data_IF_297859616816
#
_entry.id   IF_297859616816
#
_cell.length_a   1.000
_cell.length_b   1.000
_cell.length_c   1.000
_cell.angle_alpha   90.00
_cell.angle_beta   90.00
_cell.angle_gamma   90.00
#
_symmetry.space_group_name_H-M   'P 1'
#
loop_
_entity.id
_entity.type
_entity.pdbx_description
1 polymer ?
#
# COMPACT_ATOMS: atom_id res chain seq x y z
N UNK A 1 -23.89 -20.02 8.08
CA UNK A 1 -24.02 -20.34 6.28
C UNK A 1 -24.56 -22.02 6.97
N UNK A 2 -25.32 -23.00 6.30
CA UNK A 2 -25.63 -24.10 6.56
C UNK A 2 -25.62 -24.81 5.07
N UNK A 3 -26.05 -26.32 4.93
CA UNK A 3 -26.28 -26.70 3.76
C UNK A 3 -27.76 -26.35 2.94
N UNK A 4 -28.33 -25.84 3.72
CA UNK A 4 -29.67 -25.33 3.00
C UNK A 4 -29.39 -23.93 2.51
N UNK A 5 -28.09 -23.37 2.27
CA UNK A 5 -27.94 -22.21 2.51
C UNK A 5 -27.78 -21.91 0.74
N UNK A 6 -29.00 -21.40 0.10
CA UNK A 6 -28.70 -20.83 -1.18
C UNK A 6 -28.76 -19.69 -2.13
N UNK A 7 -28.57 -18.80 -1.14
CA UNK A 7 -28.59 -17.41 -1.49
C UNK A 7 -27.28 -16.67 -0.38
N UNK A 8 -26.59 -16.10 -0.91
CA UNK A 8 -25.86 -15.14 -0.04
C UNK A 8 -25.63 -13.58 -0.64
N UNK A 9 -25.67 -12.59 -0.12
CA UNK A 9 -25.24 -11.46 -0.13
C UNK A 9 -23.79 -11.38 0.20
N UNK A 10 -22.92 -10.97 -0.73
CA UNK A 10 -21.57 -10.28 -0.21
C UNK A 10 -21.73 -8.21 -0.54
N UNK A 11 -20.68 -8.18 0.56
CA UNK A 11 -20.26 -7.15 0.73
C UNK A 11 -18.84 -6.76 0.53
N UNK A 12 -18.52 -6.09 -0.14
CA UNK A 12 -16.98 -5.66 -0.52
C UNK A 12 -17.07 -4.00 -0.04
N UNK A 13 -16.12 -3.20 1.03
CA UNK A 13 -16.57 -2.09 1.50
C UNK A 13 -15.07 -1.24 1.74
N UNK A 14 -14.92 -0.21 1.68
CA UNK A 14 -14.09 0.70 2.18
C UNK A 14 -14.54 1.89 3.37
N UNK A 15 -13.86 1.49 4.47
CA UNK A 15 -14.20 2.70 5.62
C UNK A 15 -13.42 3.41 5.95
N UNK A 16 -13.91 4.67 6.69
CA UNK A 16 -12.74 5.38 6.95
C UNK A 16 -12.03 4.97 7.77
N UNK A 17 -10.49 4.84 7.88
CA UNK A 17 -9.72 4.30 8.82
C UNK A 17 -9.62 4.73 10.35
N UNK A 18 -9.31 6.17 10.13
CA UNK A 18 -9.66 6.99 11.48
C UNK A 18 -10.83 6.67 12.07
N UNK A 19 -12.48 6.46 11.58
CA UNK A 19 -13.53 5.95 12.25
C UNK A 19 -13.45 5.14 12.52
N UNK A 20 -12.77 4.06 11.77
CA UNK A 20 -12.96 2.58 12.51
C UNK A 20 -11.96 2.41 13.71
N UNK A 21 -11.02 3.23 13.91
CA UNK A 21 -10.00 2.88 14.66
C UNK A 21 -10.84 3.55 16.43
N UNK A 22 -11.10 4.56 15.85
CA UNK A 22 -12.15 5.29 16.93
C UNK A 22 -12.88 4.80 17.63
N UNK A 23 -13.33 4.07 16.68
CA UNK A 23 -15.33 3.16 17.36
C UNK A 23 -14.83 1.80 17.87
N UNK A 24 -13.63 1.45 17.21
CA UNK A 24 -12.99 0.35 17.77
C UNK A 24 -12.62 -0.09 19.02
N UNK A 25 -11.70 1.30 19.50
CA UNK A 25 -11.56 1.17 20.50
C UNK A 25 -12.25 1.70 21.37
N UNK A 26 -13.29 2.45 21.17
CA UNK A 26 -14.53 2.67 21.86
C UNK A 26 -15.47 1.68 22.69
N UNK A 27 -15.46 1.12 21.50
CA UNK A 27 -16.60 -1.00 21.90
C UNK A 27 -15.49 -1.72 21.98
N UNK A 28 -14.20 -1.65 22.20
CA UNK A 28 -13.20 -3.20 22.69
C UNK A 28 -12.94 -3.98 21.75
N UNK A 29 -13.54 -3.20 20.41
CA UNK A 29 -13.55 -4.35 19.28
C UNK A 29 -11.88 -4.90 18.98
N UNK A 30 -12.15 -6.28 19.22
CA UNK A 30 -10.60 -6.64 18.58
C UNK A 30 -11.10 -7.86 17.48
N UNK A 31 -10.39 -7.65 16.04
CA UNK A 31 -11.10 -8.21 14.95
C UNK A 31 -9.65 -8.19 13.56
N UNK A 32 -9.48 -8.85 12.95
CA UNK A 32 -8.66 -8.90 12.22
C UNK A 32 -9.28 -7.78 10.91
N UNK A 33 -10.25 -7.66 11.01
CA UNK A 33 -10.99 -7.01 9.62
C UNK A 33 -10.75 -5.63 10.35
N UNK A 34 -11.18 -5.19 11.73
CA UNK A 34 -10.87 -4.04 12.18
C UNK A 34 -8.92 -3.81 12.03
N UNK A 35 -8.25 -4.41 12.02
CA UNK A 35 -6.72 -4.54 12.00
C UNK A 35 -6.61 -3.61 10.48
N UNK A 36 -7.41 -4.23 10.06
CA UNK A 36 -6.65 -4.17 8.15
C UNK A 36 -7.63 -2.47 7.94
N UNK A 37 -8.63 -2.71 8.29
CA UNK A 37 -9.52 -1.58 7.53
C UNK A 37 -8.69 -0.03 8.84
N UNK A 38 -8.50 -0.04 9.98
CA UNK A 38 -7.70 0.97 10.60
C UNK A 38 -6.33 1.82 10.05
N UNK A 39 -5.71 0.81 9.44
CA UNK A 39 -4.83 1.36 8.52
C UNK A 39 -5.01 1.72 7.07
N UNK A 40 -6.04 1.36 7.01
CA UNK A 40 -6.66 1.83 5.66
C UNK A 40 -6.47 0.78 4.41
N UNK A 41 -7.00 0.82 3.53
CA UNK A 41 -7.08 -0.18 2.02
C UNK A 41 -7.13 0.91 0.99
N UNK A 42 -6.80 -0.09 0.00
CA UNK A 42 -6.60 0.68 -1.46
C UNK A 42 -8.28 1.09 -1.90
N UNK A 43 -8.52 2.16 -1.70
CA UNK A 43 -9.74 2.30 -2.18
C UNK A 43 -10.00 2.16 -3.73
N UNK A 44 -8.99 1.82 -4.84
CA UNK A 44 -9.49 1.49 -5.86
C UNK A 44 -9.90 0.33 -6.11
N UNK A 45 -9.58 -0.81 -5.15
CA UNK A 45 -9.46 -2.16 -5.35
C UNK A 45 -11.14 -2.60 -4.83
N UNK A 46 -12.21 -2.10 -4.58
CA UNK A 46 -13.73 -2.59 -4.12
C UNK A 46 -14.37 -3.56 -5.49
N UNK A 47 -13.97 -2.72 -6.47
CA UNK A 47 -14.61 -3.13 -7.74
C UNK A 47 -13.80 -4.16 -8.34
N UNK A 48 -12.69 -4.45 -8.75
CA UNK A 48 -11.80 -5.68 -8.84
C UNK A 48 -11.76 -6.71 -7.93
N UNK A 49 -11.73 -6.47 -6.70
CA UNK A 49 -12.07 -7.52 -5.47
C UNK A 49 -13.45 -8.29 -5.69
N UNK A 50 -14.62 -7.81 -6.14
CA UNK A 50 -15.92 -8.10 -6.17
C UNK A 50 -16.17 -8.90 -7.81
N UNK A 51 -15.28 -8.57 -8.23
CA UNK A 51 -15.33 -9.36 -9.16
C UNK A 51 -13.80 -10.64 -9.24
N UNK A 52 -13.07 -10.47 -8.79
CA UNK A 52 -12.58 -11.53 -7.81
C UNK A 52 -12.97 -12.85 -7.06
N UNK A 53 -13.67 -12.78 -6.31
CA UNK A 53 -14.41 -12.98 -4.84
C UNK A 53 -15.26 -13.46 -5.71
N UNK A 54 -16.50 -12.89 -6.45
CA UNK A 54 -17.25 -13.52 -7.20
C UNK A 54 -17.01 -15.18 -8.28
N UNK A 55 -15.82 -14.67 -8.95
CA UNK A 55 -15.23 -16.27 -9.94
C UNK A 55 -14.77 -16.98 -8.90
N UNK A 56 -14.24 -17.01 -7.35
CA UNK A 56 -13.61 -17.65 -6.62
C UNK A 56 -14.90 -18.59 -6.11
N UNK A 57 -16.00 -17.89 -5.67
CA UNK A 57 -17.55 -18.41 -4.95
C UNK A 57 -17.96 -19.38 -6.25
N UNK A 58 -17.81 -18.77 -7.50
CA UNK A 58 -18.76 -19.69 -8.28
C UNK A 58 -17.60 -20.77 -8.90
N UNK A 59 -16.34 -20.87 -8.70
CA UNK A 59 -15.71 -21.96 -8.99
C UNK A 59 -15.51 -22.96 -7.82
N UNK A 60 -15.82 -22.99 -7.09
CA UNK A 60 -16.11 -23.17 -5.38
C UNK A 60 -17.83 -23.95 -5.47
N UNK A 61 -18.34 -23.25 -5.25
CA UNK A 61 -19.61 -23.39 -4.84
C UNK A 61 -20.96 -23.51 -6.14
N UNK A 62 -19.93 -22.98 -7.39
CA UNK A 62 -20.82 -23.11 -8.37
C UNK A 62 -21.96 -21.79 -8.18
N UNK A 63 -22.97 -21.93 -9.10
CA UNK A 63 -24.39 -20.53 -9.20
C UNK A 63 -24.23 -19.59 -9.95
N UNK A 64 -24.88 -18.77 -9.87
CA UNK A 64 -25.13 -17.50 -10.89
C UNK A 64 -24.95 -16.49 -9.38
N UNK A 65 -24.53 -14.76 -10.50
CA UNK A 65 -24.25 -13.65 -9.77
C UNK A 65 -25.85 -12.61 -10.56
N UNK A 66 -25.97 -12.30 -9.52
CA UNK A 66 -26.50 -11.27 -9.83
C UNK A 66 -25.77 -9.75 -10.10
N UNK A 67 -26.73 -8.77 -10.51
CA UNK A 67 -25.85 -7.34 -11.04
C UNK A 67 -25.22 -7.21 -9.88
N UNK A 68 -23.63 -6.44 -9.36
CA UNK A 68 -23.18 -5.55 -8.90
C UNK A 68 -23.89 -4.55 -8.99
N UNK A 69 -23.75 -4.10 -7.49
CA UNK A 69 -24.09 -2.68 -7.10
C UNK A 69 -23.10 -1.73 -6.44
N UNK A 70 -22.61 -0.38 -7.14
CA UNK A 70 -21.63 0.00 -6.55
C UNK A 70 -22.19 1.39 -5.96
N UNK A 71 -21.81 1.71 -4.65
CA UNK A 71 -22.42 2.78 -4.31
C UNK A 71 -21.45 3.48 -3.81
N UNK A 72 -21.05 4.76 -4.08
CA UNK A 72 -20.07 5.37 -3.62
C UNK A 72 -18.91 5.63 -4.70
N UNK A 73 -18.09 6.77 -4.47
CA UNK A 73 -17.01 7.37 -5.01
C UNK A 73 -15.53 7.37 -4.60
N UNK A 74 -15.06 6.43 -5.01
CA UNK A 74 -13.61 6.37 -4.06
C UNK A 74 -12.10 7.26 -5.01
N UNK A 75 -12.90 8.80 -4.62
CA UNK A 75 -12.21 9.99 -5.10
C UNK A 75 -10.57 9.69 -4.88
N UNK A 76 -9.87 8.81 -5.45
CA UNK A 76 -8.82 8.54 -4.93
C UNK A 76 -7.52 9.57 -5.94
N UNK A 77 -6.66 10.62 -5.62
CA UNK A 77 -6.05 11.45 -6.26
C UNK A 77 -5.12 10.55 -6.13
N UNK A 78 -3.51 10.56 -6.63
CA UNK A 78 -2.50 9.86 -6.17
C UNK A 78 -1.75 10.62 -5.06
N UNK A 79 -1.21 10.30 -4.88
CA UNK A 79 -0.50 11.25 -3.36
C UNK A 79 0.77 11.56 -4.20
N UNK A 80 1.29 12.89 -4.10
CA UNK A 80 2.41 13.04 -4.84
C UNK A 80 3.35 13.15 -3.92
N UNK A 81 4.83 12.69 -4.06
CA UNK A 81 6.05 12.96 -2.59
C UNK A 81 6.76 13.46 -4.22
N UNK A 82 7.46 14.88 -3.35
CA UNK A 82 8.73 15.33 -3.94
C UNK A 82 9.47 14.44 -3.27
N UNK A 83 10.43 14.12 -4.33
CA UNK A 83 12.05 13.38 -3.65
C UNK A 83 12.90 13.75 -4.75
N UNK A 84 13.86 14.05 -3.93
CA UNK A 84 15.11 14.45 -4.54
C UNK A 84 16.46 13.55 -4.30
N UNK A 85 16.80 12.55 -5.28
CA UNK A 85 17.51 11.47 -5.01
C UNK A 85 18.72 11.79 -4.59
N UNK A 86 19.54 12.80 -4.33
CA UNK A 86 20.22 12.88 -3.37
C UNK A 86 20.14 12.73 -2.34
N UNK A 87 19.24 13.15 -2.09
CA UNK A 87 18.23 12.61 -0.49
C UNK A 87 18.83 10.90 0.25
N UNK A 88 18.55 10.27 -0.94
CA UNK A 88 19.18 8.94 -0.40
C UNK A 88 21.10 8.95 0.22
N UNK A 89 21.47 9.21 -0.65
CA UNK A 89 23.21 9.19 -0.13
C UNK A 89 22.88 10.25 1.08
N UNK A 90 22.24 11.58 1.66
CA UNK A 90 22.58 12.50 2.94
C UNK A 90 21.78 11.47 3.96
N UNK A 91 20.79 10.70 3.72
CA UNK A 91 20.31 9.67 4.87
C UNK A 91 21.10 8.58 5.21
N UNK A 92 21.23 7.65 4.04
CA UNK A 92 21.96 6.97 4.62
C UNK A 92 24.02 6.09 4.16
N UNK A 93 24.30 7.35 3.47
CA UNK A 93 25.30 7.30 3.72
C UNK A 93 25.57 6.33 2.11
N UNK A 94 24.83 5.68 1.18
CA UNK A 94 25.21 4.89 0.24
C UNK A 94 24.57 6.18 -0.76
N UNK A 95 25.92 5.85 -2.17
CA UNK A 95 25.47 6.38 -3.18
C UNK A 95 25.28 5.07 -4.39
N UNK A 96 23.72 5.32 -4.41
CA UNK A 96 22.86 4.86 -5.04
C UNK A 96 22.65 5.84 -6.21
N UNK A 97 22.84 5.28 -7.60
CA UNK A 97 22.79 6.09 -8.51
C UNK A 97 21.47 6.26 -8.97
N UNK A 98 21.06 7.48 -10.02
CA UNK A 98 19.92 7.31 -10.16
C UNK A 98 19.15 6.67 -10.79
N UNK A 99 19.40 6.49 -11.63
CA UNK A 99 19.03 5.12 -12.47
C UNK A 99 18.54 3.90 -11.91
N UNK A 100 19.30 3.77 -10.83
CA UNK A 100 19.10 2.53 -9.97
C UNK A 100 17.96 2.91 -9.54
N UNK A 101 17.75 3.79 -8.60
CA UNK A 101 16.65 4.39 -7.74
C UNK A 101 15.31 4.39 -8.57
N UNK A 102 15.42 5.19 -9.77
CA UNK A 102 14.16 5.05 -10.45
C UNK A 102 13.65 3.76 -11.18
N UNK A 103 14.53 2.86 -11.46
CA UNK A 103 14.36 1.61 -11.61
C UNK A 103 13.36 0.84 -10.17
N UNK A 104 14.34 1.29 -9.66
CA UNK A 104 13.85 0.66 -8.00
C UNK A 104 12.33 0.78 -7.58
N UNK A 105 12.40 2.12 -7.97
CA UNK A 105 10.55 2.69 -7.44
C UNK A 105 9.67 2.30 -8.63
N UNK A 106 9.53 2.48 -9.69
CA UNK A 106 9.37 2.14 -10.72
C UNK A 106 9.21 0.42 -10.88
N UNK A 107 9.29 -0.31 -10.34
CA UNK A 107 9.57 -1.82 -9.98
C UNK A 107 8.55 -2.41 -8.94
N UNK A 108 8.31 -1.12 -8.35
CA UNK A 108 7.69 -1.12 -6.75
C UNK A 108 6.15 -0.47 -7.21
N UNK A 109 6.21 -0.12 -8.41
CA UNK A 109 4.92 0.36 -8.97
C UNK A 109 4.68 2.02 -9.01
N UNK A 110 5.59 2.68 -8.46
CA UNK A 110 5.76 4.04 -8.33
C UNK A 110 5.61 4.99 -9.60
N UNK A 111 4.76 5.95 -10.10
CA UNK A 111 5.24 6.45 -11.07
C UNK A 111 6.19 8.04 -11.04
N UNK A 112 6.93 7.79 -11.83
CA UNK A 112 7.78 8.84 -11.49
C UNK A 112 7.93 10.34 -12.69
N UNK A 113 7.70 11.57 -12.41
CA UNK A 113 7.84 12.33 -13.23
C UNK A 113 9.29 13.49 -12.63
N UNK A 114 10.68 13.09 -14.05
CA UNK A 114 11.42 14.05 -13.60
C UNK A 114 11.91 14.79 -14.35
N UNK A 115 10.71 15.60 -14.80
CA UNK A 115 10.89 17.10 -15.45
C UNK A 115 11.95 18.37 -14.96
N UNK A 116 12.07 17.76 -13.29
CA UNK A 116 13.15 18.61 -12.35
C UNK A 116 14.05 17.30 -12.22
N UNK A 117 14.97 17.38 -12.76
CA UNK A 117 16.18 15.97 -12.58
C UNK A 117 16.73 16.11 -10.73
N UNK A 118 16.62 17.41 -10.15
CA UNK A 118 17.02 17.44 -8.63
C UNK A 118 15.94 16.56 -7.76
N UNK A 119 14.38 16.68 -8.51
CA UNK A 119 14.06 17.12 -7.62
C UNK A 119 12.09 16.16 -8.41
N UNK A 120 12.41 15.07 -8.02
CA UNK A 120 11.30 14.47 -8.80
C UNK A 120 10.24 14.02 -7.77
N UNK A 121 9.35 14.21 -8.77
CA UNK A 121 7.63 14.16 -8.46
C UNK A 121 7.32 12.54 -8.64
N UNK A 122 6.96 11.74 -7.59
CA UNK A 122 6.41 10.42 -7.00
C UNK A 122 5.09 10.32 -6.84
N UNK A 123 4.34 9.89 -7.96
CA UNK A 123 3.20 9.07 -7.60
C UNK A 123 3.20 8.16 -6.92
N UNK A 124 2.08 8.31 -5.25
CA UNK A 124 2.07 6.37 -4.70
C UNK A 124 1.40 5.77 -5.25
N UNK A 125 1.24 4.70 -5.41
CA UNK A 125 0.31 3.68 -5.43
C UNK A 125 -0.78 3.51 -4.43
N UNK A 126 -1.87 3.51 -5.27
CA UNK A 126 -3.03 3.32 -4.52
C UNK A 126 -2.96 2.62 -2.65
N UNK A 127 -2.64 0.72 -3.28
CA UNK A 127 -2.08 0.52 -2.13
C UNK A 127 -0.98 0.59 -1.31
N UNK A 128 -0.52 1.90 -1.11
CA UNK A 128 0.99 2.19 -0.30
C UNK A 128 0.41 3.21 0.35
N UNK A 129 -0.50 2.79 1.48
CA UNK A 129 -0.80 3.56 2.64
C UNK A 129 0.36 4.24 3.58
N UNK A 130 1.62 3.60 3.24
CA UNK A 130 2.36 3.73 4.08
C UNK A 130 3.78 4.74 3.82
N UNK A 131 3.36 5.18 2.86
CA UNK A 131 4.37 6.37 2.39
C UNK A 131 3.71 7.49 2.62
N UNK A 132 4.26 8.12 3.54
CA UNK A 132 4.21 9.54 3.79
C UNK A 132 5.10 10.89 3.17
N UNK A 133 6.22 10.38 2.89
CA UNK A 133 7.31 11.22 2.75
C UNK A 133 8.55 10.69 1.62
N UNK A 134 9.28 11.73 1.48
CA UNK A 134 10.82 11.17 0.75
C UNK A 134 11.43 10.39 1.70
N UNK A 135 11.48 10.13 3.07
CA UNK A 135 12.17 9.34 3.54
C UNK A 135 11.68 8.07 3.18
N UNK A 136 10.29 7.30 3.15
CA UNK A 136 9.65 6.37 3.24
C UNK A 136 10.46 6.22 1.61
N UNK A 137 9.96 7.04 0.66
CA UNK A 137 10.94 6.35 -0.82
C UNK A 137 12.83 6.56 -0.47
N UNK A 138 13.42 7.00 0.18
CA UNK A 138 14.70 6.21 0.75
C UNK A 138 14.74 4.71 1.30
N UNK A 139 13.68 4.71 2.01
CA UNK A 139 13.85 3.11 2.47
C UNK A 139 13.43 2.64 1.74
N UNK A 140 12.80 2.73 1.09
CA UNK A 140 12.12 1.75 -0.39
C UNK A 140 13.14 1.49 -1.09
N UNK A 141 14.34 2.28 -1.74
CA UNK A 141 15.38 2.24 -2.26
C UNK A 141 16.60 1.43 -2.14
N UNK A 142 16.88 1.75 -0.50
CA UNK A 142 17.47 1.13 0.48
C UNK A 142 17.42 -0.41 0.29
N UNK A 143 15.87 -0.70 0.93
CA UNK A 143 15.59 -1.96 1.16
C UNK A 143 15.85 -2.84 -0.19
N UNK A 144 15.64 -2.91 -1.25
CA UNK A 144 16.00 -3.33 -2.55
C UNK A 144 17.41 -3.21 -3.05
N UNK A 145 18.14 -1.98 -3.18
CA UNK A 145 19.57 -1.55 -3.36
C UNK A 145 20.36 -2.54 -2.44
N UNK A 146 20.63 -3.00 -1.06
CA UNK A 146 21.14 -3.63 -0.01
C UNK A 146 21.42 -2.75 1.45
N UNK A 147 20.92 -3.32 2.49
CA UNK A 147 20.84 -2.57 3.86
C UNK A 147 22.56 -3.01 3.95
N UNK A 148 22.69 -3.80 3.48
CA UNK A 148 24.45 -4.29 4.02
C UNK A 148 25.33 -3.38 3.83
N UNK A 149 25.44 -2.36 2.10
CA UNK A 149 26.08 -1.55 2.04
C UNK A 149 26.04 -0.48 3.11
N UNK A 150 24.72 -0.24 3.97
CA UNK A 150 25.01 1.15 4.60
C UNK A 150 26.13 0.86 5.61
N UNK A 151 26.76 2.43 5.66
CA UNK A 151 27.93 2.84 6.29
C UNK A 151 27.59 2.60 8.23
N UNK A 152 26.28 2.92 8.63
CA UNK A 152 25.29 2.75 9.77
C UNK A 152 25.55 0.88 10.36
N UNK A 153 25.78 -0.02 9.23
CA UNK A 153 25.86 -1.62 10.33
C UNK A 153 27.41 -1.40 10.64
N UNK A 154 27.98 -0.66 10.00
CA UNK A 154 29.54 -1.02 10.16
C UNK A 154 30.18 -0.71 11.52
N UNK A 155 29.36 0.08 12.17
CA UNK A 155 29.96 0.54 13.83
C UNK A 155 28.91 0.41 15.05
N UNK A 156 29.09 -1.51 14.54
CA UNK A 156 29.00 -1.77 16.28
C UNK A 156 30.04 -2.07 16.70
N UNK A 157 29.85 -1.40 18.48
CA UNK A 157 30.72 -1.44 19.17
C UNK A 157 31.00 -2.74 19.68
N UNK A 158 32.02 -3.71 19.15
CA UNK A 158 32.45 -4.79 19.99
C UNK A 158 32.85 -4.49 21.33
N UNK A 159 31.65 -4.62 22.27
CA UNK A 159 31.12 -4.75 23.84
C UNK A 159 32.23 -6.10 23.77
N UNK A 160 33.14 -5.44 24.42
CA UNK A 160 34.47 -6.55 25.52
C UNK A 160 33.37 -6.53 26.74
#
# INVERSE_FOLDING_TARGET
>A
MSDATTRMFLEIAIFNATNVATTGRKLNIHSDARYRFERGLDATSPVQMAGYIARLVQSVCGGRFSQLIVNGTADVQPKMVTFPPARTKVLTGIDCPDDIQEKILTDLGFSIDKRQPESWQVAVPSWRNDIDGPADLVEEVIRIHGYNLSLIHISEPTRR
#
